data_IF_207670670072
#
_entry.id   IF_207670670072
#
_cell.length_a   1.000
_cell.length_b   1.000
_cell.length_c   1.000
_cell.angle_alpha   90.00
_cell.angle_beta   90.00
_cell.angle_gamma   90.00
#
_symmetry.space_group_name_H-M   'P 1'
#
loop_
_entity.id
_entity.type
_entity.pdbx_description
1 polymer ?
#
# COMPACT_ATOMS: atom_id res chain seq x y z
N UNK A 1 -2.71 3.61 -15.04
CA UNK A 1 -3.40 2.69 -14.62
C UNK A 1 -3.37 2.66 -13.32
N UNK A 2 -1.81 1.84 -13.00
CA UNK A 2 -1.64 1.29 -11.25
C UNK A 2 -1.64 1.95 -10.70
N UNK A 3 -0.72 3.41 -10.42
CA UNK A 3 -0.96 4.27 -9.70
C UNK A 3 -2.17 5.00 -9.50
N UNK A 4 -3.01 5.26 -10.66
CA UNK A 4 -4.44 5.61 -10.41
C UNK A 4 -4.90 4.46 -9.55
N UNK A 5 -5.13 3.59 -9.70
CA UNK A 5 -5.82 2.82 -8.89
C UNK A 5 -5.55 3.13 -7.51
N UNK A 6 -4.38 2.66 -6.84
CA UNK A 6 -3.57 3.26 -5.88
C UNK A 6 -3.88 4.59 -5.59
N UNK A 7 -4.09 5.61 -5.76
CA UNK A 7 -4.38 6.74 -5.88
C UNK A 7 -6.21 6.89 -5.26
N UNK A 8 -6.99 6.31 -5.72
CA UNK A 8 -8.18 6.16 -5.60
C UNK A 8 -8.99 5.29 -4.21
N UNK A 9 -7.76 4.01 -3.84
CA UNK A 9 -7.85 3.34 -2.26
C UNK A 9 -8.74 4.63 -1.52
N UNK A 10 -9.33 4.30 -0.65
CA UNK A 10 -9.57 5.09 0.73
C UNK A 10 -8.14 4.71 1.38
N UNK A 11 -8.23 6.35 2.15
CA UNK A 11 -7.24 6.62 3.48
C UNK A 11 -8.08 7.14 4.28
N UNK A 12 -7.76 6.83 5.76
CA UNK A 12 -8.33 7.81 6.86
C UNK A 12 -7.78 9.09 7.22
N UNK A 13 -8.68 10.00 6.72
CA UNK A 13 -8.50 11.49 6.59
C UNK A 13 -7.61 11.83 5.46
N UNK A 14 -7.90 10.88 3.99
CA UNK A 14 -7.09 10.87 2.53
C UNK A 14 -5.70 11.67 3.47
N UNK A 15 -4.98 10.88 3.92
CA UNK A 15 -3.62 10.93 4.35
C UNK A 15 -3.09 10.18 3.20
N UNK A 16 -3.35 9.64 2.34
CA UNK A 16 -2.81 8.29 1.19
C UNK A 16 -1.45 8.04 1.79
N UNK A 17 -1.10 7.21 3.16
CA UNK A 17 0.17 6.94 3.52
C UNK A 17 0.88 5.91 2.46
N UNK A 18 1.22 5.79 1.50
CA UNK A 18 1.98 4.80 0.81
C UNK A 18 2.88 5.09 -0.01
N UNK A 19 3.67 4.56 -0.23
CA UNK A 19 4.83 4.94 -0.98
C UNK A 19 4.72 3.59 -2.17
N UNK A 20 4.62 3.90 -3.87
CA UNK A 20 4.71 2.66 -4.44
C UNK A 20 6.09 2.71 -5.16
N UNK A 21 6.70 1.56 -5.67
CA UNK A 21 7.86 1.51 -6.18
C UNK A 21 7.82 0.73 -6.79
N UNK A 22 8.22 0.99 -8.17
CA UNK A 22 8.51 -0.09 -9.42
C UNK A 22 8.99 -0.74 -9.86
N UNK A 23 9.74 -1.81 -10.22
CA UNK A 23 10.86 -2.55 -10.56
C UNK A 23 10.43 -3.39 -11.84
N UNK A 24 11.43 -3.81 -12.61
CA UNK A 24 10.62 -4.85 -13.33
C UNK A 24 10.74 -6.00 -13.32
N UNK A 25 8.67 -6.48 -13.14
CA UNK A 25 7.69 -7.52 -13.12
C UNK A 25 7.53 -7.54 -11.35
N UNK A 26 8.24 -6.30 -10.76
CA UNK A 26 8.03 -6.41 -8.97
C UNK A 26 6.98 -4.95 -8.80
N UNK A 27 6.17 -5.06 -8.04
CA UNK A 27 5.74 -3.57 -7.51
C UNK A 27 5.46 -3.45 -5.93
N UNK A 28 6.51 -2.89 -5.18
CA UNK A 28 6.83 -2.81 -3.46
C UNK A 28 6.06 -1.55 -3.24
N UNK A 29 5.03 -2.26 -2.06
CA UNK A 29 4.30 -1.07 -1.51
C UNK A 29 4.40 -0.58 0.06
N UNK A 30 5.24 0.28 0.57
CA UNK A 30 5.78 1.05 1.38
C UNK A 30 4.59 1.86 2.23
N UNK A 31 4.78 1.53 3.60
CA UNK A 31 4.37 2.63 4.56
C UNK A 31 4.91 4.05 4.82
N UNK A 32 3.80 4.87 4.26
CA UNK A 32 4.60 6.40 4.65
C UNK A 32 3.86 6.67 6.12
N UNK A 33 4.42 6.90 7.01
CA UNK A 33 3.99 7.48 8.53
C UNK A 33 3.89 8.99 8.27
N UNK A 34 3.94 10.33 7.38
CA UNK A 34 3.46 11.15 7.54
C UNK A 34 2.65 11.57 6.52
N UNK A 35 1.80 12.16 6.92
CA UNK A 35 1.58 12.80 8.56
C UNK A 35 1.22 11.67 9.55
N UNK A 36 2.27 12.07 10.65
CA UNK A 36 1.74 10.74 12.00
C UNK A 36 0.61 11.81 12.39
N UNK A 37 -0.14 10.73 13.22
CA UNK A 37 -1.61 11.28 13.85
C UNK A 37 -1.81 10.46 15.28
N UNK A 38 -0.70 10.50 15.71
CA UNK A 38 -0.57 9.86 17.69
C UNK A 38 -1.49 10.01 18.28
N UNK A 39 -2.29 11.22 18.35
CA UNK A 39 -3.58 11.23 19.10
C UNK A 39 -4.92 9.98 18.36
N UNK A 40 -4.99 9.97 16.96
CA UNK A 40 -6.17 9.23 16.62
C UNK A 40 -5.36 7.77 16.16
N UNK A 41 -4.53 7.74 15.69
CA UNK A 41 -3.73 6.38 15.07
C UNK A 41 -2.24 5.97 16.25
N UNK A 42 -2.84 5.85 16.98
CA UNK A 42 -1.47 5.64 18.16
C UNK A 42 -0.59 4.37 17.71
N UNK A 43 -0.93 3.45 17.51
CA UNK A 43 -0.73 2.11 17.08
C UNK A 43 -0.36 1.99 15.58
N UNK A 44 -0.83 3.14 14.68
CA UNK A 44 -0.51 2.83 13.13
C UNK A 44 -1.63 1.68 12.44
N UNK A 45 -3.05 1.31 13.32
CA UNK A 45 -3.69 0.50 12.38
C UNK A 45 -4.68 1.38 11.30
N UNK A 46 -5.24 2.76 11.12
CA UNK A 46 -5.70 3.28 10.19
C UNK A 46 -5.05 3.40 9.11
N UNK A 47 -3.52 3.55 9.71
CA UNK A 47 -2.46 3.70 8.28
C UNK A 47 -1.89 2.21 7.53
N UNK A 48 -2.03 1.03 8.71
CA UNK A 48 -1.48 -0.15 7.47
C UNK A 48 -3.51 -0.70 7.00
N UNK A 49 -4.49 -0.20 7.64
CA UNK A 49 -5.66 -0.22 6.58
C UNK A 49 -5.58 0.09 5.91
N UNK A 50 -5.42 1.66 5.97
CA UNK A 50 -5.34 2.50 4.59
C UNK A 50 -4.28 1.89 3.36
N UNK A 51 -3.25 1.25 3.53
CA UNK A 51 -2.24 0.97 2.77
C UNK A 51 -2.94 -0.38 2.41
N UNK A 52 -3.43 -1.35 2.90
CA UNK A 52 -4.17 -2.50 2.60
C UNK A 52 -4.85 -2.19 1.62
N UNK A 53 -6.10 -1.73 1.69
CA UNK A 53 -6.64 -0.63 0.14
C UNK A 53 -5.86 -0.71 -0.99
N UNK A 54 -5.07 0.21 -0.34
CA UNK A 54 -3.93 0.30 -1.57
C UNK A 54 -3.46 -0.69 -2.15
N UNK A 55 -3.06 -1.48 -1.59
CA UNK A 55 -2.72 -2.76 -2.25
C UNK A 55 -3.65 -4.02 -3.13
N UNK A 56 -4.95 -3.78 -2.81
CA UNK A 56 -6.41 -4.41 -3.25
C UNK A 56 -6.48 -3.26 -4.13
N UNK A 57 -6.32 -2.23 -4.09
CA UNK A 57 -6.63 -1.68 -5.57
C UNK A 57 -5.82 -1.50 -6.43
N UNK A 58 -4.39 -2.16 -5.97
CA UNK A 58 -3.33 -2.30 -7.22
C UNK A 58 -3.26 -3.68 -7.67
N UNK A 59 -3.49 -4.67 -6.91
CA UNK A 59 -3.89 -6.05 -7.44
C UNK A 59 -4.87 -6.29 -8.25
N UNK A 60 -6.62 -5.37 -8.04
CA UNK A 60 -7.04 -5.35 -9.09
C UNK A 60 -7.34 -4.63 -10.37
N UNK A 61 -5.89 -3.50 -10.46
CA UNK A 61 -5.55 -3.40 -11.15
C UNK A 61 -4.66 -3.92 -12.49
N UNK A 62 -3.80 -4.75 -11.97
CA UNK A 62 -2.77 -6.20 -12.38
C UNK A 62 -3.93 -6.65 -13.66
N UNK A 63 -4.71 -7.25 -12.28
CA UNK A 63 -5.87 -8.44 -13.23
C UNK A 63 -6.68 -8.23 -14.03
N UNK A 64 -6.95 -6.37 -14.16
CA UNK A 64 -7.71 -5.95 -15.46
C UNK A 64 -6.73 -5.84 -16.66
N UNK A 65 -5.60 -5.53 -15.83
CA UNK A 65 -4.63 -5.55 -17.58
C UNK A 65 -4.78 -6.87 -17.71
N UNK A 66 -4.80 -7.93 -17.50
CA UNK A 66 -4.78 -9.40 -17.99
C UNK A 66 -3.17 -10.31 -17.64
N UNK A 67 -2.89 -9.73 -16.05
CA UNK A 67 -1.59 -10.22 -15.99
C UNK A 67 -2.12 -10.82 -14.19
N UNK A 68 -1.87 -12.22 -13.95
CA UNK A 68 -1.93 -12.33 -12.92
C UNK A 68 -0.51 -11.98 -11.72
N UNK A 69 -0.91 -11.40 -10.27
CA UNK A 69 0.37 -11.04 -9.26
C UNK A 69 -0.04 -12.38 -7.97
N UNK A 70 1.29 -12.43 -7.96
CA UNK A 70 0.93 -12.54 -5.92
C UNK A 70 1.55 -12.02 -4.81
N UNK A 71 0.89 -11.54 -4.17
CA UNK A 71 0.60 -11.11 -2.92
C UNK A 71 1.43 -11.25 -2.09
N UNK A 72 2.36 -10.61 -1.59
CA UNK A 72 3.25 -11.33 -0.48
C UNK A 72 2.99 -9.90 0.86
N UNK A 73 2.59 -10.41 1.58
CA UNK A 73 2.33 -8.96 2.86
C UNK A 73 3.66 -9.55 3.89
N UNK A 74 4.36 -7.86 4.19
CA UNK A 74 5.02 -7.85 5.24
C UNK A 74 6.48 -9.29 4.80
N UNK A 75 6.81 -8.93 3.48
CA UNK A 75 7.98 -9.83 3.18
C UNK A 75 9.06 -10.06 4.02
N UNK A 76 9.67 -8.80 4.33
CA UNK A 76 11.19 -8.75 5.46
C UNK A 76 10.57 -8.01 6.54
N UNK A 77 10.83 -9.32 7.23
CA UNK A 77 10.86 -8.41 8.81
C UNK A 77 11.61 -7.39 9.19
N UNK A 78 12.90 -7.45 8.44
CA UNK A 78 14.00 -5.98 8.83
C UNK A 78 13.40 -4.70 8.05
N UNK A 79 12.55 -4.82 7.15
CA UNK A 79 11.64 -4.08 6.56
C UNK A 79 10.10 -3.52 7.15
N UNK A 80 10.19 -3.29 8.38
CA UNK A 80 8.49 -3.35 8.69
C UNK A 80 7.89 -2.39 7.84
N UNK A 81 8.21 -1.19 7.05
CA UNK A 81 7.40 -0.08 6.35
C UNK A 81 7.19 -0.79 5.21
N UNK A 82 8.12 -2.04 4.36
CA UNK A 82 7.41 -2.66 3.82
C UNK A 82 6.43 -3.48 3.69
N UNK A 83 5.21 -2.80 3.17
CA UNK A 83 4.01 -3.53 3.45
C UNK A 83 3.71 -5.42 2.23
N UNK A 84 3.77 -4.77 1.35
CA UNK A 84 3.49 -5.42 0.36
C UNK A 84 5.07 -5.41 -0.88
N UNK A 85 4.98 -6.72 -1.41
CA UNK A 85 5.60 -7.10 -2.77
C UNK A 85 4.66 -8.19 -3.94
#
# INVERSE_FOLDING_TARGET
>A
MLVRSMMRAPSVHNTQPWLLEVAAGELSVRERAEPALPHHDPQGRDRAASCGAAVANLELAVRTLGRSCVVAFLPEDEQPDLLAR
#
